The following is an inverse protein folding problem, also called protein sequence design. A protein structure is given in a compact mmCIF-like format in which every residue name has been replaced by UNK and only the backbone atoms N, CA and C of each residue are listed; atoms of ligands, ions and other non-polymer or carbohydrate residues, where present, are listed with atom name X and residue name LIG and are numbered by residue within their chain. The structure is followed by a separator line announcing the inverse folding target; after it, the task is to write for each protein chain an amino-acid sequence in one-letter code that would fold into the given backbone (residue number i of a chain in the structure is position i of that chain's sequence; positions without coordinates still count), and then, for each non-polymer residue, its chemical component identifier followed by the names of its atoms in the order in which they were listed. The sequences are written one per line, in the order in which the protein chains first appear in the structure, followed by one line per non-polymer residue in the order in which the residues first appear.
data_IF_878019337543
#
_entry.id   IF_878019337543
#
_cell.length_a   1.000
_cell.length_b   1.000
_cell.length_c   1.000
_cell.angle_alpha   90.00
_cell.angle_beta   90.00
_cell.angle_gamma   90.00
#
_symmetry.space_group_name_H-M   'P 1'
#
loop_
_entity.id
_entity.type
_entity.pdbx_description
1 polymer ?
#
# COMPACT_ATOMS: atom_id res chain seq x y z
N UNK A 1 -28.38 4.79 -33.32
CA UNK A 1 -27.15 3.82 -32.82
C UNK A 1 -25.86 4.04 -33.41
N UNK A 2 -24.88 5.15 -32.39
CA UNK A 2 -23.92 4.94 -32.98
C UNK A 2 -22.89 3.27 -32.29
N UNK A 3 -22.28 2.84 -33.55
CA UNK A 3 -21.28 2.01 -32.74
C UNK A 3 -19.98 2.65 -32.36
N UNK A 4 -20.03 1.85 -31.23
CA UNK A 4 -19.31 2.13 -29.76
C UNK A 4 -17.93 1.50 -30.58
N UNK A 5 -16.78 2.18 -31.15
CA UNK A 5 -15.54 1.63 -32.04
C UNK A 5 -14.70 1.58 -30.64
N UNK A 6 -14.53 -0.07 -30.29
CA UNK A 6 -13.56 -0.63 -29.45
C UNK A 6 -12.05 -0.13 -30.22
N UNK A 7 -11.67 1.06 -29.01
CA UNK A 7 -10.25 1.06 -29.48
C UNK A 7 -9.21 -0.19 -29.31
N UNK A 8 -8.67 -1.03 -30.04
CA UNK A 8 -7.91 -1.69 -29.87
C UNK A 8 -6.51 -1.13 -28.80
N UNK A 9 -6.88 -1.69 -27.89
CA UNK A 9 -5.36 -1.19 -26.82
C UNK A 9 -3.80 -1.77 -27.22
N UNK A 10 -3.80 -1.18 -27.66
CA UNK A 10 -1.90 -0.81 -27.71
C UNK A 10 -0.76 -1.76 -26.45
N UNK A 11 -1.61 -2.91 -26.46
CA UNK A 11 -1.28 -3.72 -25.38
C UNK A 11 0.53 -3.61 -25.75
N UNK A 12 1.11 -2.90 -24.80
CA UNK A 12 2.90 -3.85 -25.02
C UNK A 12 2.95 -4.87 -24.20
N UNK A 13 3.56 -6.00 -24.48
CA UNK A 13 3.97 -7.17 -23.94
C UNK A 13 4.28 -7.06 -22.67
N UNK A 14 3.63 -7.39 -21.25
CA UNK A 14 4.54 -6.80 -20.03
C UNK A 14 4.12 -5.41 -19.55
N UNK A 15 3.26 -4.82 -19.64
CA UNK A 15 2.86 -3.31 -19.06
C UNK A 15 2.15 -3.72 -17.65
N UNK A 16 2.31 -3.30 -16.59
CA UNK A 16 1.65 -3.75 -15.22
C UNK A 16 1.15 -2.70 -15.03
N UNK A 17 -0.35 -2.57 -14.53
CA UNK A 17 -0.56 -0.95 -13.23
C UNK A 17 0.56 -1.07 -11.80
N UNK A 18 1.27 -0.19 -11.66
CA UNK A 18 1.86 0.40 -10.57
C UNK A 18 1.30 0.07 -9.24
N UNK A 19 0.02 0.12 -8.89
CA UNK A 19 -1.00 0.39 -7.88
C UNK A 19 -1.83 -1.13 -7.68
N UNK A 20 -2.37 -1.68 -8.58
CA UNK A 20 -2.97 -2.75 -8.83
C UNK A 20 -2.51 -4.03 -9.49
N UNK A 21 -1.15 -4.10 -10.23
CA UNK A 21 -0.65 -4.69 -11.04
C UNK A 21 -1.86 -5.56 -12.14
N UNK A 22 -2.80 -5.16 -12.02
CA UNK A 22 -3.48 -5.18 -13.49
C UNK A 22 -2.62 -4.94 -15.15
N UNK A 23 -2.83 -5.79 -15.87
CA UNK A 23 -2.05 -6.39 -16.75
C UNK A 23 -2.90 -5.79 -18.43
N UNK A 24 -4.01 -5.87 -17.82
CA UNK A 24 -5.43 -5.37 -18.79
C UNK A 24 -6.07 -4.24 -18.55
N UNK A 25 -6.20 -3.07 -19.71
CA UNK A 25 -6.64 -1.62 -19.81
C UNK A 25 -7.23 -1.44 -20.49
N UNK A 26 -8.18 -0.72 -20.38
CA UNK A 26 -9.12 0.03 -21.51
C UNK A 26 -8.16 1.07 -22.14
N UNK A 27 -7.26 2.01 -21.17
CA UNK A 27 -6.59 3.09 -21.20
C UNK A 27 -5.60 3.13 -20.27
N UNK A 28 -4.30 3.39 -19.98
CA UNK A 28 -2.79 3.87 -19.62
C UNK A 28 -3.12 5.01 -18.91
N UNK A 29 -3.00 5.48 -17.78
CA UNK A 29 -3.18 7.04 -17.24
C UNK A 29 -1.90 6.97 -16.45
N UNK A 30 -1.05 8.58 -16.46
CA UNK A 30 0.03 8.70 -15.52
C UNK A 30 -0.67 8.79 -14.46
N UNK A 31 0.45 8.00 -13.64
CA UNK A 31 0.57 8.07 -12.27
C UNK A 31 1.70 8.59 -11.41
N UNK A 32 1.44 8.08 -10.24
CA UNK A 32 3.39 9.14 -9.59
C UNK A 32 4.52 8.90 -10.27
N UNK A 33 5.19 7.69 -10.67
CA UNK A 33 6.17 7.21 -11.54
C UNK A 33 6.09 7.22 -13.10
N UNK A 34 5.37 9.01 -13.25
CA UNK A 34 5.78 8.95 -14.84
C UNK A 34 4.50 8.37 -15.84
N UNK A 35 4.24 8.62 -16.84
CA UNK A 35 3.30 8.53 -18.12
C UNK A 35 2.71 6.88 -17.96
N UNK A 36 1.45 6.41 -17.89
CA UNK A 36 1.11 4.93 -18.74
C UNK A 36 1.28 4.08 -17.45
N UNK A 37 1.62 4.77 -15.69
CA UNK A 37 2.16 3.95 -15.15
C UNK A 37 0.61 3.07 -14.34
N UNK A 38 -0.56 3.58 -14.28
CA UNK A 38 -1.95 3.22 -13.67
C UNK A 38 -2.64 3.06 -14.83
N UNK A 39 -3.33 1.55 -14.44
CA UNK A 39 -4.80 1.63 -15.27
C UNK A 39 -5.72 2.82 -15.14
N UNK A 40 -6.73 2.31 -15.77
CA UNK A 40 -7.89 3.31 -16.22
C UNK A 40 -8.39 3.85 -14.64
N UNK A 41 -8.74 2.25 -14.15
CA UNK A 41 -9.66 2.88 -12.57
C UNK A 41 -8.66 3.92 -11.33
N UNK A 42 -7.40 2.97 -11.32
CA UNK A 42 -6.61 3.70 -10.38
C UNK A 42 -6.13 5.12 -10.49
N UNK A 43 -5.92 5.40 -12.12
CA UNK A 43 -5.22 6.41 -12.65
C UNK A 43 -6.57 7.74 -12.50
N UNK A 44 -7.97 7.24 -12.53
CA UNK A 44 -8.96 8.65 -12.48
C UNK A 44 -9.29 8.57 -10.64
N UNK A 45 -8.59 7.68 -10.15
CA UNK A 45 -8.61 7.82 -8.34
C UNK A 45 -7.18 8.58 -7.93
N UNK A 46 -6.31 8.32 -9.09
CA UNK A 46 -5.42 9.05 -8.62
C UNK A 46 -5.37 10.53 -8.83
N UNK A 47 -5.80 10.44 -9.74
CA UNK A 47 -6.33 12.59 -10.47
C UNK A 47 -6.93 12.79 -9.37
N UNK A 48 -8.00 12.25 -8.89
CA UNK A 48 -8.67 13.07 -7.39
C UNK A 48 -7.95 12.61 -6.47
N UNK A 49 -6.86 12.90 -6.13
CA UNK A 49 -6.66 12.15 -4.88
C UNK A 49 -7.07 11.52 -3.82
N UNK A 50 -7.88 10.39 -4.78
CA UNK A 50 -8.59 9.14 -3.68
C UNK A 50 -7.96 8.07 -3.86
N UNK A 51 -6.81 7.46 -4.56
CA UNK A 51 -6.08 6.53 -4.61
C UNK A 51 -5.64 6.23 -3.37
N UNK A 52 -5.78 5.29 -2.33
CA UNK A 52 -5.80 4.47 -1.28
C UNK A 52 -5.14 3.01 -1.53
N UNK A 53 -4.26 2.62 -0.84
CA UNK A 53 -3.89 1.31 -0.69
C UNK A 53 -4.90 0.07 -0.17
N UNK A 54 -6.18 0.55 0.53
CA UNK A 54 -7.41 -0.41 0.49
C UNK A 54 -8.37 -0.31 -1.05
N UNK A 55 -8.20 0.59 -1.67
CA UNK A 55 -8.71 0.41 -2.89
C UNK A 55 -8.20 -0.28 -3.75
N UNK A 56 -8.74 -1.31 -4.36
CA UNK A 56 -7.84 -2.56 -5.38
C UNK A 56 -9.41 -2.55 -6.62
N UNK A 57 -9.15 -2.62 -7.72
CA UNK A 57 -10.62 -3.27 -8.77
C UNK A 57 -10.71 -4.89 -8.34
N UNK A 58 -11.76 -4.90 -8.72
CA UNK A 58 -11.95 -6.58 -8.64
C UNK A 58 -10.89 -7.93 -9.13
N UNK A 59 -11.38 -6.73 -10.67
CA UNK A 59 -9.96 -7.62 -11.72
C UNK A 59 -8.57 -7.65 -11.85
N UNK A 60 -8.18 -7.14 -10.35
CA UNK A 60 -6.80 -7.01 -9.74
C UNK A 60 -6.39 -8.52 -9.41
N UNK A 61 -5.00 -8.88 -10.26
CA UNK A 61 -4.55 -10.29 -9.28
C UNK A 61 -4.11 -9.98 -8.28
N UNK A 62 -4.27 -9.10 -7.35
CA UNK A 62 -3.45 -8.51 -5.95
C UNK A 62 -4.87 -8.46 -5.37
N UNK A 63 -6.27 -8.64 -5.74
CA UNK A 63 -7.54 -8.10 -4.78
C UNK A 63 -7.50 -9.33 -3.69
N UNK A 64 -7.58 -8.78 -2.46
CA UNK A 64 -8.08 -9.33 -1.22
C UNK A 64 -9.25 -8.96 -0.74
N UNK A 65 -10.10 -9.72 0.17
CA UNK A 65 -11.47 -8.91 0.35
C UNK A 65 -11.10 -8.51 1.26
N UNK A 66 -10.78 -8.89 2.51
CA UNK A 66 -10.58 -8.57 3.41
C UNK A 66 -9.52 -7.28 4.03
N UNK A 67 -8.96 -7.03 3.08
CA UNK A 67 -7.69 -5.60 2.50
C UNK A 67 -8.54 -4.50 1.66
N UNK A 68 -8.94 -5.16 0.61
CA UNK A 68 -9.40 -4.26 -0.41
C UNK A 68 -10.76 -4.40 -0.81
N UNK A 69 -11.08 -2.76 -1.55
CA UNK A 69 -12.51 -3.16 -1.59
C UNK A 69 -12.66 -2.21 -3.07
N UNK A 70 -13.04 -2.36 -4.32
CA UNK A 70 -13.59 -1.25 -5.34
C UNK A 70 -14.86 0.01 -5.17
N UNK A 71 -15.14 -0.62 -3.82
CA UNK A 71 -16.55 0.26 -2.89
C UNK A 71 -15.84 1.48 -2.91
N UNK A 72 -15.96 3.13 -3.18
CA UNK A 72 -15.40 3.70 -2.21
C UNK A 72 -16.27 3.77 -1.06
N UNK A 73 -17.38 3.74 -0.81
CA UNK A 73 -18.00 3.50 1.01
C UNK A 73 -17.17 2.17 1.68
N UNK A 74 -16.75 1.33 1.33
CA UNK A 74 -16.35 0.27 1.85
C UNK A 74 -14.94 0.52 2.25
N UNK A 75 -13.98 1.31 1.07
CA UNK A 75 -12.45 1.55 1.41
C UNK A 75 -12.66 2.55 2.60
N UNK A 76 -13.35 3.83 2.77
CA UNK A 76 -13.27 4.18 3.91
C UNK A 76 -13.74 3.28 4.74
N UNK A 77 -14.78 2.69 4.93
CA UNK A 77 -14.74 1.90 6.12
C UNK A 77 -14.16 1.32 6.98
N UNK A 78 -13.19 0.56 5.63
CA UNK A 78 -11.75 -0.31 5.93
C UNK A 78 -10.52 0.66 6.75
N UNK A 79 -10.62 1.69 6.26
CA UNK A 79 -9.79 2.61 6.78
C UNK A 79 -10.41 2.90 8.08
N UNK A 80 -11.63 3.53 8.67
CA UNK A 80 -12.49 3.81 9.42
C UNK A 80 -11.95 2.66 11.06
N UNK A 81 -12.47 1.66 10.52
CA UNK A 81 -11.94 0.16 11.37
C UNK A 81 -11.03 0.12 11.94
N UNK A 82 -9.68 0.33 10.72
CA UNK A 82 -8.23 0.01 10.85
C UNK A 82 -7.56 1.17 11.93
N UNK A 83 -8.15 2.21 11.85
CA UNK A 83 -7.75 3.30 12.79
C UNK A 83 -8.58 2.72 14.43
N UNK A 84 -9.46 2.17 14.72
CA UNK A 84 -10.15 1.97 15.57
C UNK A 84 -9.25 0.34 15.95
N UNK A 85 -8.86 -0.47 15.12
CA UNK A 85 -7.86 -1.30 15.82
C UNK A 85 -6.84 -0.83 16.16
N UNK A 86 -5.79 0.00 15.59
CA UNK A 86 -4.81 0.41 15.98
C UNK A 86 -4.09 0.32 17.46
N UNK A 87 -5.14 1.05 18.44
CA UNK A 87 -4.75 1.23 19.85
C UNK A 87 -4.62 -0.71 20.45
N UNK A 88 -5.56 -0.95 19.74
CA UNK A 88 -5.35 -2.62 20.35
C UNK A 88 -4.32 -3.98 20.15
N UNK A 89 -3.90 -3.40 18.60
CA UNK A 89 -2.01 -3.50 17.79
C UNK A 89 -1.03 -3.27 18.46
N UNK A 90 -1.16 -2.00 19.42
CA UNK A 90 -0.05 -1.51 19.74
C UNK A 90 0.04 -1.68 21.57
N UNK A 91 -1.15 -1.96 21.96
CA UNK A 91 -1.09 -2.47 23.57
C UNK A 91 -0.73 -3.95 23.46
N UNK A 92 -0.97 -5.06 22.10
CA UNK A 92 -0.18 -6.08 22.37
C UNK A 92 0.89 -6.06 21.54
N UNK A 93 1.76 -5.28 20.93
CA UNK A 93 3.24 -5.33 21.01
C UNK A 93 3.48 -4.43 21.81
N UNK A 94 2.81 -4.11 22.61
CA UNK A 94 3.45 -3.12 24.03
C UNK A 94 3.94 -4.40 24.94
N UNK A 95 2.75 -5.19 25.62
CA UNK A 95 3.07 -6.16 26.12
C UNK A 95 3.54 -7.11 25.53
N UNK A 96 3.84 -7.48 24.50
CA UNK A 96 5.41 -8.76 23.92
C UNK A 96 6.66 -7.95 24.42
N UNK A 97 7.09 -6.85 23.90
CA UNK A 97 7.78 -5.85 24.37
C UNK A 97 8.05 -6.24 26.03
N UNK A 98 6.92 -6.54 27.22
CA UNK A 98 7.12 -6.59 28.29
C UNK A 98 7.44 -7.88 29.06
N UNK A 99 7.09 -8.99 27.62
CA UNK A 99 7.22 -10.29 28.18
C UNK A 99 8.54 -10.81 27.34
N UNK A 100 10.08 -9.97 27.62
CA UNK A 100 11.25 -10.39 27.00
C UNK A 100 11.44 -12.15 27.15
N UNK A 101 11.34 -12.60 26.17
CA UNK A 101 11.91 -14.24 26.19
C UNK A 101 12.68 -13.98 26.69
N UNK A 102 12.86 -14.60 27.65
CA UNK A 102 13.65 -15.11 28.36
C UNK A 102 14.20 -16.76 27.96
N UNK A 103 14.41 -17.19 26.68
CA UNK A 103 15.85 -18.55 26.30
C UNK A 103 17.35 -17.55 26.25
N UNK A 104 17.71 -17.96 27.37
CA UNK A 104 19.20 -17.80 27.38
C UNK A 104 19.89 -18.37 26.20
N UNK A 105 20.56 -17.63 25.47
CA UNK A 105 22.15 -17.87 24.93
C UNK A 105 22.87 -16.49 25.03
N UNK A 106 24.11 -16.56 26.12
CA UNK A 106 25.02 -16.20 26.46
C UNK A 106 25.47 -15.62 24.92
N UNK A 107 26.14 -14.18 25.03
CA UNK A 107 27.01 -13.39 24.43
C UNK A 107 26.76 -12.03 25.13
N UNK A 108 28.70 -12.20 25.34
CA UNK A 108 29.04 -11.38 26.84
C UNK A 108 29.52 -9.75 26.02
N UNK A 109 29.29 -8.63 26.52
CA UNK A 109 30.04 -7.16 26.73
C UNK A 109 30.70 -6.79 25.41
N UNK A 110 30.31 -5.81 25.30
CA UNK A 110 31.24 -4.49 25.53
C UNK A 110 30.39 -3.29 25.82
N UNK A 111 29.93 -2.56 27.23
CA UNK A 111 30.02 -0.93 27.06
C UNK A 111 30.95 -0.31 27.30
N UNK A 112 31.14 0.66 26.59
CA UNK A 112 32.52 1.70 27.01
C UNK A 112 31.62 3.04 26.90
N UNK A 113 32.23 3.82 28.13
CA UNK A 113 31.09 4.66 28.49
C UNK A 113 32.61 5.57 28.19
N UNK A 114 32.41 7.05 28.10
CA UNK A 114 33.41 7.99 27.94
C UNK A 114 32.80 9.09 27.16
N UNK A 115 31.80 10.25 27.81
CA UNK A 115 32.76 11.64 27.70
C UNK A 115 32.49 12.14 26.99
N UNK A 116 31.50 13.33 27.22
CA UNK A 116 31.52 15.02 26.83
C UNK A 116 32.93 15.14 25.51
N UNK A 117 32.04 15.86 24.38
CA UNK A 117 32.68 17.12 23.97
C UNK A 117 31.84 17.24 22.71
N UNK A 118 31.19 18.65 22.45
CA UNK A 118 30.40 19.43 21.51
C UNK A 118 31.49 19.19 20.23
N UNK A 119 30.70 19.38 18.85
CA UNK A 119 30.93 21.03 17.89
C UNK A 119 30.02 20.75 17.18
N UNK A 120 28.66 21.85 17.35
CA UNK A 120 27.90 22.74 15.65
C UNK A 120 29.31 23.18 15.32
N UNK A 121 29.40 22.60 13.60
CA UNK A 121 29.28 23.92 12.99
C UNK A 121 28.54 23.44 12.02
#
# INVERSE_FOLDING_TARGET
MTPSKKRESSDTPGRKCLHCASEKTPQWRTGPMGPKTLCNACGVRFKSGRLVPEYRPAASPTFVSTKHSNSHRKVIELRRQKELQRPLQQQFLSQNSIFGVSNGDDYLIHHQRGADFRHMI
#
